data_IF_334617220986
#
_entry.id   IF_334617220986
#
_cell.length_a   1.000
_cell.length_b   1.000
_cell.length_c   1.000
_cell.angle_alpha   90.00
_cell.angle_beta   90.00
_cell.angle_gamma   90.00
#
_symmetry.space_group_name_H-M   'P 1'
#
loop_
_entity.id
_entity.type
_entity.pdbx_description
1 polymer ?
#
# COMPACT_ATOMS: atom_id res chain seq x y z
N UNK A 1 9.56 7.74 -27.45
CA UNK A 1 9.34 7.25 -26.25
C UNK A 1 8.63 8.73 -25.76
N UNK A 2 7.68 8.80 -24.65
CA UNK A 2 7.50 9.91 -24.00
C UNK A 2 7.59 9.28 -22.38
N UNK A 3 8.91 9.84 -21.90
CA UNK A 3 9.36 9.42 -20.67
C UNK A 3 8.10 10.11 -19.53
N UNK A 4 6.98 9.74 -18.45
CA UNK A 4 6.68 9.43 -17.70
C UNK A 4 7.14 9.90 -16.23
N UNK A 5 6.46 11.04 -15.49
CA UNK A 5 6.94 10.75 -13.91
C UNK A 5 5.83 10.17 -13.37
N UNK A 6 6.30 8.79 -12.97
CA UNK A 6 4.77 7.73 -12.12
C UNK A 6 5.43 8.50 -10.16
N UNK A 7 4.48 8.22 -9.81
CA UNK A 7 4.09 8.26 -8.72
C UNK A 7 3.65 7.50 -7.44
N UNK A 8 3.47 6.88 -6.97
CA UNK A 8 2.50 6.01 -6.15
C UNK A 8 3.00 6.52 -4.75
N UNK A 9 1.94 6.35 -3.92
CA UNK A 9 1.97 6.08 -2.51
C UNK A 9 1.17 4.67 -2.18
N UNK A 10 2.05 4.07 -0.74
CA UNK A 10 0.96 2.89 -0.45
C UNK A 10 1.82 2.14 0.76
N UNK A 11 1.51 1.23 0.75
CA UNK A 11 2.25 0.25 1.66
C UNK A 11 3.21 -1.11 0.61
N UNK A 12 4.22 -0.71 1.02
CA UNK A 12 5.29 -1.27 0.47
C UNK A 12 6.80 -2.03 1.21
N UNK A 13 7.26 -2.43 0.18
CA UNK A 13 8.56 -3.42 1.25
C UNK A 13 9.68 -3.62 0.01
N UNK A 14 11.33 -3.18 0.15
CA UNK A 14 12.22 -3.29 -0.96
C UNK A 14 11.78 -4.10 -1.45
N UNK A 15 12.58 -4.20 -2.99
CA UNK A 15 12.35 -5.41 -3.71
C UNK A 15 13.39 -6.98 -3.20
N UNK A 16 14.29 -6.64 -2.79
CA UNK A 16 15.19 -7.83 -1.92
C UNK A 16 14.27 -8.41 -0.90
N UNK A 17 13.18 -7.75 0.24
CA UNK A 17 12.29 -8.05 1.29
C UNK A 17 11.28 -8.77 0.49
N UNK A 18 11.12 -8.06 -0.87
CA UNK A 18 9.89 -9.46 -1.46
C UNK A 18 10.32 -10.43 -1.63
N UNK A 19 11.34 -10.29 -2.78
CA UNK A 19 11.80 -11.52 -3.15
C UNK A 19 12.48 -12.62 -1.72
N UNK A 20 12.34 -12.25 -0.20
CA UNK A 20 12.66 -13.20 0.37
C UNK A 20 11.17 -13.53 1.16
N UNK A 21 10.08 -12.17 1.20
CA UNK A 21 9.18 -12.83 1.93
C UNK A 21 7.57 -13.71 1.21
N UNK A 22 7.80 -13.18 -0.02
CA UNK A 22 6.85 -13.66 -1.20
C UNK A 22 6.70 -15.34 -0.84
N UNK A 23 5.62 -15.95 -0.50
CA UNK A 23 5.02 -16.91 -0.21
C UNK A 23 5.00 -17.92 -1.97
N UNK A 24 4.85 -16.87 -2.71
CA UNK A 24 4.62 -17.34 -4.37
C UNK A 24 6.15 -18.43 -4.74
N UNK A 25 5.77 -19.27 -5.59
CA UNK A 25 6.88 -19.73 -6.44
C UNK A 25 7.44 -19.32 -7.44
N UNK A 26 8.57 -18.90 -7.61
CA UNK A 26 9.30 -17.88 -8.87
C UNK A 26 8.64 -18.80 -10.05
N UNK A 27 8.58 -17.67 -11.21
CA UNK A 27 8.20 -18.06 -12.87
C UNK A 27 9.53 -17.56 -13.00
N UNK A 28 10.12 -18.14 -14.23
CA UNK A 28 10.96 -17.70 -14.70
C UNK A 28 12.22 -17.08 -13.96
N UNK A 29 12.05 -17.43 -12.93
CA UNK A 29 13.46 -17.45 -12.30
C UNK A 29 13.22 -15.89 -10.90
N UNK A 30 11.71 -15.16 -11.04
CA UNK A 30 11.51 -13.90 -10.46
C UNK A 30 9.77 -14.25 -9.51
N UNK A 31 9.61 -13.68 -8.38
CA UNK A 31 8.60 -13.85 -7.81
C UNK A 31 7.75 -12.77 -8.33
N UNK A 32 7.75 -12.01 -9.09
CA UNK A 32 7.32 -10.40 -9.52
C UNK A 32 6.39 -11.32 -10.69
N UNK A 33 7.33 -12.02 -11.43
CA UNK A 33 6.43 -12.65 -12.72
C UNK A 33 5.07 -13.50 -12.12
N UNK A 34 5.74 -14.13 -11.39
CA UNK A 34 4.37 -14.90 -10.50
C UNK A 34 3.25 -14.57 -9.98
N UNK A 35 4.25 -13.08 -9.28
CA UNK A 35 2.95 -12.41 -8.40
C UNK A 35 1.80 -11.38 -9.68
N UNK A 36 2.54 -11.09 -11.15
CA UNK A 36 1.62 -10.52 -11.87
C UNK A 36 0.94 -11.24 -12.76
N UNK A 37 1.35 -12.67 -12.92
CA UNK A 37 0.54 -14.14 -13.42
C UNK A 37 -0.35 -14.07 -12.59
N UNK A 38 -0.42 -14.34 -11.42
CA UNK A 38 -1.22 -14.62 -10.44
C UNK A 38 -2.53 -13.49 -10.00
N UNK A 39 -2.07 -12.02 -10.24
CA UNK A 39 -3.20 -11.05 -9.81
C UNK A 39 -4.36 -10.92 -11.30
N UNK A 40 -2.80 -11.22 -12.71
CA UNK A 40 -4.04 -10.45 -13.67
C UNK A 40 -4.53 -11.86 -13.83
N UNK A 41 -5.28 -13.38 -13.38
CA UNK A 41 -5.84 -13.93 -13.49
C UNK A 41 -7.14 -13.59 -12.57
N UNK A 42 -6.86 -12.77 -11.53
CA UNK A 42 -7.67 -12.81 -10.19
C UNK A 42 -8.25 -11.72 -10.69
N UNK A 43 -9.84 -11.71 -11.19
CA UNK A 43 -10.72 -10.59 -11.50
C UNK A 43 -11.80 -10.51 -10.77
N UNK A 44 -12.10 -11.37 -9.22
CA UNK A 44 -13.12 -11.18 -8.45
C UNK A 44 -12.16 -11.12 -6.95
N UNK A 45 -11.91 -9.62 -6.24
CA UNK A 45 -11.85 -10.05 -4.89
C UNK A 45 -12.77 -8.98 -3.57
N UNK A 46 -13.65 -10.15 -3.45
CA UNK A 46 -15.16 -9.74 -2.65
C UNK A 46 -14.25 -9.99 -1.23
N UNK A 47 -14.39 -9.21 -0.08
CA UNK A 47 -14.33 -9.71 1.27
C UNK A 47 -15.68 -10.15 1.66
N UNK A 48 -15.89 -11.87 1.97
CA UNK A 48 -17.20 -11.72 2.69
C UNK A 48 -17.82 -10.89 3.99
N UNK A 49 -19.12 -10.66 3.72
CA UNK A 49 -19.68 -10.27 4.78
C UNK A 49 -19.68 -10.69 6.20
N UNK A 50 -19.52 -11.54 6.76
CA UNK A 50 -19.59 -11.83 8.00
C UNK A 50 -18.00 -11.68 9.15
N UNK A 51 -17.01 -11.78 8.00
CA UNK A 51 -15.21 -10.92 7.99
C UNK A 51 -15.71 -9.95 7.71
N UNK A 52 -15.90 -8.75 7.25
CA UNK A 52 -16.14 -7.61 7.13
C UNK A 52 -16.66 -7.25 8.22
N UNK A 53 -17.68 -7.52 8.69
CA UNK A 53 -18.55 -7.09 9.85
C UNK A 53 -17.36 -7.47 11.35
N UNK A 54 -17.21 -8.66 11.41
CA UNK A 54 -15.79 -8.90 12.32
C UNK A 54 -14.68 -8.22 12.55
N UNK A 55 -13.79 -7.54 11.13
CA UNK A 55 -13.36 -7.17 11.08
C UNK A 55 -13.13 -5.70 11.47
N UNK A 56 -14.26 -4.93 10.80
CA UNK A 56 -14.61 -3.89 11.10
C UNK A 56 -15.70 -2.80 11.99
N UNK A 57 -16.76 -3.86 12.32
CA UNK A 57 -17.95 -3.92 13.06
C UNK A 57 -17.56 -4.27 14.23
N UNK A 58 -16.81 -5.04 14.99
CA UNK A 58 -17.22 -5.63 16.34
C UNK A 58 -17.99 -5.53 17.37
N UNK A 59 -18.78 -6.48 17.43
CA UNK A 59 -20.06 -6.12 18.32
C UNK A 59 -19.51 -6.20 19.98
N UNK A 60 -20.18 -5.01 20.37
CA UNK A 60 -20.32 -5.06 22.29
C UNK A 60 -19.48 -3.45 22.90
N UNK A 61 -17.98 -3.23 22.43
CA UNK A 61 -17.49 -2.21 22.56
C UNK A 61 -17.56 -0.83 21.61
N UNK A 62 -17.70 0.61 22.68
CA UNK A 62 -17.47 1.55 21.38
C UNK A 62 -16.40 1.27 20.75
N UNK A 63 -17.52 1.61 19.38
CA UNK A 63 -16.37 1.53 18.05
C UNK A 63 -15.34 2.58 18.58
N UNK A 64 -14.28 2.12 18.09
CA UNK A 64 -13.24 2.48 18.40
C UNK A 64 -12.90 2.62 16.42
N UNK A 65 -13.71 2.74 15.88
CA UNK A 65 -13.89 3.75 14.59
C UNK A 65 -12.00 3.25 14.06
N UNK A 66 -11.96 2.10 13.83
CA UNK A 66 -10.98 1.58 12.21
C UNK A 66 -11.53 2.71 11.03
N UNK A 67 -11.66 3.81 11.50
CA UNK A 67 -12.25 4.86 10.35
C UNK A 67 -10.81 4.76 9.10
N UNK A 68 -10.38 3.36 8.55
CA UNK A 68 -9.95 3.59 7.13
C UNK A 68 -11.14 4.13 6.31
N UNK A 69 -11.29 5.16 6.25
CA UNK A 69 -11.96 5.34 5.44
C UNK A 69 -12.54 4.93 3.59
N UNK A 70 -13.19 4.65 3.57
CA UNK A 70 -13.46 3.41 2.67
C UNK A 70 -13.17 1.92 2.73
N UNK A 71 -13.81 1.67 2.78
CA UNK A 71 -14.08 0.03 2.60
C UNK A 71 -15.25 -0.52 1.71
N UNK A 72 -14.53 -1.02 0.15
CA UNK A 72 -15.37 -1.69 -0.71
C UNK A 72 -15.36 -2.85 -0.56
N UNK A 73 -16.33 -3.57 -0.41
CA UNK A 73 -17.25 -4.97 0.34
C UNK A 73 -16.31 -6.07 -1.61
N UNK A 74 -16.31 -4.89 -2.78
CA UNK A 74 -15.36 -5.43 -3.61
C UNK A 74 -14.02 -5.16 -3.82
N UNK A 75 -12.90 -5.14 -3.64
CA UNK A 75 -11.87 -4.03 -3.87
C UNK A 75 -11.25 -4.17 -5.10
N UNK A 76 -11.78 -4.51 -5.89
CA UNK A 76 -11.85 -4.42 -7.21
C UNK A 76 -12.77 -3.13 -7.98
N UNK A 77 -13.79 -2.69 -6.83
CA UNK A 77 -14.95 -2.19 -7.70
C UNK A 77 -14.63 -1.00 -7.01
N UNK A 78 -14.61 0.77 -6.99
CA UNK A 78 -14.96 1.53 -6.69
C UNK A 78 -16.58 1.80 -6.67
N UNK A 79 -16.96 1.86 -5.24
CA UNK A 79 -18.15 2.42 -5.06
C UNK A 79 -18.22 3.85 -4.38
N UNK A 80 -18.81 4.40 -6.12
CA UNK A 80 -19.22 5.64 -6.34
C UNK A 80 -20.86 6.11 -5.76
N UNK A 81 -21.13 7.03 -5.26
CA UNK A 81 -22.23 7.57 -4.79
C UNK A 81 -22.75 7.95 -6.69
N UNK A 82 -22.64 7.16 -7.36
CA UNK A 82 -23.29 7.44 -8.61
C UNK A 82 -23.04 6.45 -9.77
N UNK A 83 -23.72 5.96 -10.46
CA UNK A 83 -24.15 4.55 -11.25
C UNK A 83 -22.97 4.42 -12.43
N UNK A 84 -21.67 4.99 -12.19
CA UNK A 84 -20.36 4.67 -12.83
C UNK A 84 -19.40 4.07 -12.25
N UNK A 85 -19.53 2.75 -11.92
CA UNK A 85 -18.75 1.81 -11.71
C UNK A 85 -17.72 1.94 -12.51
N UNK A 86 -16.44 2.03 -11.92
CA UNK A 86 -14.92 2.13 -12.34
C UNK A 86 -14.51 0.71 -11.62
N UNK A 87 -14.11 -0.24 -12.15
CA UNK A 87 -13.53 -1.47 -12.08
C UNK A 87 -11.89 -1.45 -12.09
N UNK A 88 -11.40 -2.02 -11.42
CA UNK A 88 -10.23 -2.41 -11.72
C UNK A 88 -10.19 -3.99 -12.64
N UNK A 89 -9.49 -4.32 -13.81
CA UNK A 89 -10.15 -5.44 -14.32
C UNK A 89 -9.13 -6.50 -13.76
N UNK A 90 -8.40 -6.54 -13.14
CA UNK A 90 -7.77 -7.34 -12.29
C UNK A 90 -7.02 -7.10 -10.97
N UNK A 91 -6.76 -7.82 -9.81
CA UNK A 91 -5.98 -7.31 -8.96
C UNK A 91 -4.58 -6.99 -9.08
N UNK A 92 -3.94 -6.83 -10.69
CA UNK A 92 -2.71 -6.35 -10.85
C UNK A 92 -2.60 -4.62 -10.61
N UNK A 93 -3.66 -4.07 -10.94
CA UNK A 93 -3.86 -2.76 -10.83
C UNK A 93 -3.86 -1.93 -8.99
N UNK A 94 -3.95 -3.28 -7.86
CA UNK A 94 -3.54 -3.24 -6.81
C UNK A 94 -2.20 -3.10 -6.30
N UNK A 95 -1.34 -3.78 -7.28
CA UNK A 95 0.32 -3.24 -6.96
C UNK A 95 1.26 -2.63 -8.00
N UNK A 96 1.76 -1.78 -7.54
CA UNK A 96 2.42 -1.02 -8.37
C UNK A 96 4.05 -1.35 -8.14
N UNK A 97 4.87 -1.90 -8.94
CA UNK A 97 6.57 -2.21 -8.50
C UNK A 97 6.97 -0.92 -9.54
N UNK A 98 7.83 -0.33 -8.73
CA UNK A 98 8.38 0.53 -8.64
C UNK A 98 9.82 0.30 -9.56
N UNK A 99 10.26 0.86 -10.12
CA UNK A 99 11.39 0.20 -10.92
C UNK A 99 12.03 1.72 -11.52
N UNK A 100 13.88 1.72 -11.86
CA UNK A 100 14.68 1.93 -12.74
C UNK A 100 14.75 1.34 -13.94
N UNK A 101 15.26 1.97 -14.97
CA UNK A 101 15.59 1.07 -15.94
C UNK A 101 16.41 -0.23 -15.90
N UNK A 102 17.23 -0.24 -14.61
CA UNK A 102 18.07 -1.40 -14.45
C UNK A 102 17.38 -2.24 -13.32
N UNK A 103 16.72 -2.08 -12.56
CA UNK A 103 16.10 -2.60 -11.49
C UNK A 103 15.01 -2.49 -10.70
N UNK A 104 14.34 -3.21 -10.18
CA UNK A 104 12.99 -3.20 -9.54
C UNK A 104 13.66 -2.48 -7.72
N UNK A 105 12.83 -1.58 -7.48
CA UNK A 105 12.95 -1.45 -6.10
C UNK A 105 12.38 -1.40 -4.84
N UNK A 106 11.36 -1.49 -5.27
CA UNK A 106 10.22 -1.78 -4.13
C UNK A 106 8.98 -2.01 -5.10
N UNK A 107 8.71 -3.15 -4.00
CA UNK A 107 6.56 -3.89 -4.59
C UNK A 107 5.83 -2.39 -3.65
N UNK A 108 4.77 -1.76 -4.19
CA UNK A 108 3.77 -1.19 -3.46
C UNK A 108 2.52 -1.83 -3.57
N UNK A 109 1.55 -2.14 -2.45
CA UNK A 109 0.39 -2.70 -2.47
C UNK A 109 -0.73 -1.70 -2.13
N UNK A 110 -1.61 -1.94 -2.81
CA UNK A 110 -2.95 -0.80 -2.27
C UNK A 110 -3.89 -1.43 -2.14
N UNK A 111 -5.00 -0.93 -0.85
CA UNK A 111 -6.03 -1.30 -0.33
C UNK A 111 -7.58 -1.61 -1.24
N UNK A 112 -7.40 -1.07 -2.45
CA UNK A 112 -8.48 -1.35 -3.07
C UNK A 112 -8.45 -0.29 -4.40
N UNK A 113 -9.01 -0.59 -5.55
CA UNK A 113 -9.26 0.41 -6.88
C UNK A 113 -9.80 1.91 -6.37
N UNK A 114 -10.33 1.64 -5.53
CA UNK A 114 -10.50 3.04 -4.46
C UNK A 114 -9.30 4.06 -4.20
N UNK A 115 -8.39 3.20 -4.10
CA UNK A 115 -6.72 3.56 -3.55
C UNK A 115 -5.89 3.81 -5.04
N UNK A 116 -5.91 2.71 -4.92
CA UNK A 116 -5.49 2.85 -6.83
C UNK A 116 -5.09 3.93 -7.80
N UNK A 117 -6.45 4.64 -8.00
CA UNK A 117 -6.71 5.11 -8.78
C UNK A 117 -6.43 6.38 -8.05
N UNK A 118 -6.31 6.77 -6.62
CA UNK A 118 -5.98 8.23 -6.11
C UNK A 118 -4.42 8.20 -5.38
N UNK A 119 -3.94 7.04 -5.64
CA UNK A 119 -2.68 6.67 -4.96
C UNK A 119 -1.77 6.00 -5.86
N UNK A 120 -1.90 6.21 -6.96
CA UNK A 120 -1.09 5.83 -8.33
C UNK A 120 -1.49 7.10 -9.31
N UNK A 121 -0.53 8.16 -9.80
CA UNK A 121 -0.78 9.08 -10.56
C UNK A 121 0.01 9.24 -11.06
N UNK A 122 0.04 10.26 -12.12
CA UNK A 122 1.11 10.59 -12.89
C UNK A 122 0.72 12.15 -12.81
N UNK A 123 -0.10 13.01 -11.94
CA UNK A 123 -0.63 14.33 -11.75
C UNK A 123 -0.23 14.73 -10.44
N UNK A 124 -0.52 15.87 -10.39
CA UNK A 124 0.34 17.15 -9.18
C UNK A 124 -0.08 16.68 -7.65
N UNK A 125 -1.41 16.17 -7.33
CA UNK A 125 -1.97 16.01 -6.26
C UNK A 125 -0.74 14.75 -5.13
N UNK A 126 0.37 14.43 -5.49
CA UNK A 126 1.43 13.83 -4.19
C UNK A 126 2.14 14.72 -4.26
N UNK A 127 2.32 15.68 -5.04
CA UNK A 127 3.48 16.73 -4.88
C UNK A 127 3.42 17.29 -3.60
N UNK A 128 2.30 17.28 -3.06
CA UNK A 128 2.10 17.92 -1.78
C UNK A 128 2.85 16.88 -0.56
N UNK A 129 2.24 15.99 -0.23
CA UNK A 129 2.96 14.66 0.19
C UNK A 129 4.90 14.53 -0.13
N UNK A 130 5.18 14.59 -1.06
CA UNK A 130 6.46 14.61 -1.69
C UNK A 130 6.98 16.00 -0.75
N UNK A 131 6.31 17.53 -1.08
CA UNK A 131 7.27 18.33 -0.50
C UNK A 131 7.04 18.28 0.78
N UNK A 132 6.57 17.77 1.28
CA UNK A 132 6.67 17.49 2.91
C UNK A 132 7.38 16.95 3.65
N UNK A 133 7.95 15.56 3.40
CA UNK A 133 8.59 14.50 3.05
C UNK A 133 9.68 14.70 2.36
N UNK A 134 9.90 15.13 1.39
CA UNK A 134 11.54 15.73 0.79
C UNK A 134 12.29 16.54 1.41
N UNK A 135 11.90 17.25 2.56
CA UNK A 135 12.83 18.40 3.04
C UNK A 135 13.19 19.33 1.77
N UNK A 136 12.74 19.92 1.04
CA UNK A 136 13.39 20.28 -0.16
C UNK A 136 14.59 19.38 -0.96
N UNK A 137 14.63 18.56 -0.78
CA UNK A 137 15.29 17.57 -1.78
C UNK A 137 14.88 16.68 -2.67
N UNK A 138 13.86 17.86 -3.21
CA UNK A 138 12.52 17.17 -4.45
C UNK A 138 13.69 17.19 -5.42
N UNK A 139 14.56 18.81 -5.43
CA UNK A 139 15.62 19.21 -6.76
C UNK A 139 16.95 18.31 -6.07
N UNK A 140 17.02 17.07 -6.82
CA UNK A 140 18.97 16.99 -7.12
C UNK A 140 19.78 17.98 -6.95
N UNK A 141 20.82 17.88 -7.08
CA UNK A 141 22.59 18.77 -7.05
C UNK A 141 22.12 19.52 -8.24
N UNK A 142 20.88 19.63 -9.04
CA UNK A 142 20.75 20.18 -10.54
C UNK A 142 19.23 20.14 -11.10
N UNK A 143 18.46 19.89 -10.04
CA UNK A 143 16.89 20.48 -10.17
C UNK A 143 16.35 19.35 -10.86
N UNK A 144 17.14 18.25 -11.31
CA UNK A 144 16.36 16.84 -11.83
C UNK A 144 15.48 16.29 -10.67
N UNK A 145 14.30 15.48 -10.63
CA UNK A 145 13.76 14.56 -10.72
C UNK A 145 14.32 13.11 -10.62
N UNK A 146 14.80 13.06 -9.18
CA UNK A 146 15.46 11.30 -9.34
C UNK A 146 14.61 10.17 -8.91
N UNK A 147 14.17 8.93 -9.29
CA UNK A 147 14.03 8.02 -8.99
C UNK A 147 14.03 7.50 -7.30
N UNK A 148 13.23 7.63 -6.67
CA UNK A 148 13.25 7.33 -5.87
C UNK A 148 12.23 6.38 -4.53
N UNK A 149 12.45 5.97 -3.50
CA UNK A 149 11.59 5.71 -2.27
C UNK A 149 12.16 6.05 -0.81
N UNK A 150 10.83 6.53 -0.44
CA UNK A 150 10.77 7.27 0.85
C UNK A 150 9.87 6.02 1.53
N UNK A 151 10.67 5.57 2.46
CA UNK A 151 9.75 5.00 3.96
C UNK A 151 9.53 5.74 4.46
N UNK A 152 7.95 6.18 4.73
CA UNK A 152 7.49 6.62 5.51
C UNK A 152 7.33 6.10 7.19
N UNK A 153 7.64 6.85 8.22
CA UNK A 153 7.51 6.91 9.37
C UNK A 153 5.79 6.26 9.69
N UNK A 154 5.31 6.74 9.05
CA UNK A 154 3.69 6.97 9.30
C UNK A 154 3.19 6.98 7.85
N UNK A 155 1.66 6.73 8.28
CA UNK A 155 0.77 7.42 6.93
C UNK A 155 0.92 8.25 6.21
N UNK A 156 0.76 8.55 5.12
CA UNK A 156 0.71 9.55 4.49
C UNK A 156 -0.70 10.05 4.31
N UNK A 157 -1.02 11.54 4.85
CA UNK A 157 -2.38 11.89 5.19
C UNK A 157 -3.65 11.75 3.93
N UNK A 158 -5.05 11.40 3.67
CA UNK A 158 -5.71 11.86 5.24
C UNK A 158 -5.93 10.28 6.58
N UNK A 159 -5.02 9.45 6.13
CA UNK A 159 -5.65 8.43 6.62
C UNK A 159 -5.22 9.08 8.80
N UNK A 160 -5.73 8.02 9.10
CA UNK A 160 -5.22 8.21 10.67
C UNK A 160 -4.22 6.78 10.67
N UNK A 161 -3.23 7.55 11.63
CA UNK A 161 -2.08 7.16 11.91
C UNK A 161 -2.40 5.82 13.12
N UNK A 162 -2.84 4.43 12.51
CA UNK A 162 -3.65 3.81 13.39
C UNK A 162 -1.92 3.01 13.38
N UNK A 163 -1.36 2.59 14.67
CA UNK A 163 -0.44 2.06 15.14
C UNK A 163 -0.22 0.76 15.37
N UNK A 164 0.68 -0.34 15.49
CA UNK A 164 0.57 -1.46 15.67
C UNK A 164 1.97 -2.66 16.15
N UNK A 165 2.04 -3.15 17.28
CA UNK A 165 3.11 -3.96 17.09
C UNK A 165 4.05 -4.45 16.19
N UNK A 166 4.77 -4.54 15.84
CA UNK A 166 5.99 -4.78 14.79
C UNK A 166 5.76 -6.28 14.53
N UNK A 167 5.61 -7.44 15.32
CA UNK A 167 5.66 -8.44 15.33
C UNK A 167 4.29 -9.20 15.31
N UNK A 168 3.18 -8.89 16.24
CA UNK A 168 2.11 -9.63 16.76
C UNK A 168 1.17 -9.06 16.02
N UNK A 169 1.06 -7.63 15.49
CA UNK A 169 0.45 -6.95 14.66
C UNK A 169 -1.12 -6.39 15.58
N UNK A 170 -0.71 -6.22 17.09
CA UNK A 170 -1.86 -6.41 17.95
C UNK A 170 -1.98 -4.41 17.74
N UNK A 171 -3.23 -4.00 18.70
CA UNK A 171 -3.21 -2.24 18.00
C UNK A 171 -2.79 -1.50 19.05
N UNK A 172 -2.15 -0.29 18.60
CA UNK A 172 -1.57 0.18 19.57
C UNK A 172 -2.48 1.72 19.86
N UNK A 173 -2.58 1.93 20.90
CA UNK A 173 -3.08 3.28 21.03
C UNK A 173 -2.40 4.53 20.38
N UNK A 174 -3.51 5.39 20.03
CA UNK A 174 -2.88 6.55 19.05
C UNK A 174 -1.68 7.34 20.21
N UNK A 175 -0.49 8.20 19.60
CA UNK A 175 0.20 8.38 20.33
C UNK A 175 0.57 10.10 19.40
N UNK A 176 1.02 10.95 20.02
CA UNK A 176 1.15 12.58 19.31
C UNK A 176 2.49 12.24 18.25
N UNK A 177 2.50 12.89 17.54
CA UNK A 177 3.62 12.36 16.38
C UNK A 177 5.28 12.94 16.75
N UNK A 178 5.16 13.43 18.18
CA UNK A 178 6.40 13.57 18.24
C UNK A 178 6.97 12.34 19.45
N UNK A 179 5.81 12.01 20.53
CA UNK A 179 6.54 10.74 20.88
C UNK A 179 6.38 9.74 20.04
N UNK A 180 5.92 9.13 18.84
CA UNK A 180 6.41 8.22 17.63
C UNK A 180 7.70 8.41 17.40
N UNK A 181 8.17 9.26 17.01
CA UNK A 181 9.37 9.64 16.69
C UNK A 181 10.66 8.98 17.90
N UNK A 182 9.98 8.96 19.35
CA UNK A 182 11.11 8.18 20.02
C UNK A 182 10.62 6.88 20.72
N UNK A 183 9.32 6.27 19.96
CA UNK A 183 9.21 5.03 20.10
C UNK A 183 9.67 3.96 18.72
N UNK A 184 10.45 3.67 18.70
CA UNK A 184 11.21 2.99 17.72
C UNK A 184 10.75 0.96 17.46
N UNK A 185 9.68 0.91 18.65
CA UNK A 185 8.79 0.08 18.99
C UNK A 185 7.84 -0.41 18.40
N UNK A 186 6.77 0.59 17.59
CA UNK A 186 5.88 0.65 16.87
C UNK A 186 5.78 1.22 15.66
N UNK A 187 4.90 0.67 14.96
CA UNK A 187 5.16 1.30 13.72
C UNK A 187 3.53 1.20 12.93
N UNK A 188 3.38 2.15 11.75
CA UNK A 188 2.01 2.06 11.27
C UNK A 188 1.36 0.85 11.02
N UNK A 189 0.47 0.68 11.30
CA UNK A 189 -0.55 -0.22 10.85
C UNK A 189 -1.03 -0.36 9.10
N UNK A 190 -0.76 -1.76 8.79
CA UNK A 190 -0.65 -2.24 7.18
C UNK A 190 -2.40 -2.03 7.27
N UNK A 191 -3.06 -1.69 6.65
CA UNK A 191 -4.52 -1.83 5.79
C UNK A 191 -5.11 -3.38 6.03
N UNK A 192 -6.16 -3.12 6.69
CA UNK A 192 -7.02 -5.06 6.90
C UNK A 192 -6.99 -5.33 5.15
N UNK A 193 -7.43 -4.67 4.42
CA UNK A 193 -7.86 -4.74 3.39
C UNK A 193 -6.36 -5.86 2.70
N UNK A 194 -5.35 -5.03 2.75
CA UNK A 194 -4.02 -5.27 2.26
C UNK A 194 -3.36 -6.99 2.58
N UNK A 195 -3.85 -6.52 4.27
CA UNK A 195 -3.35 -8.15 4.69
C UNK A 195 -4.54 -9.43 4.27
N UNK A 196 -5.42 -8.72 4.20
CA UNK A 196 -6.45 -10.18 3.85
C UNK A 196 -6.34 -10.74 2.50
N UNK A 197 -6.32 -9.27 1.56
CA UNK A 197 -6.18 -9.57 0.33
C UNK A 197 -4.81 -10.93 -0.08
N UNK A 198 -3.84 -10.23 0.50
CA UNK A 198 -1.98 -11.11 -0.14
C UNK A 198 -2.26 -12.46 0.70
N UNK A 199 -2.79 -12.43 2.20
CA UNK A 199 -3.15 -13.77 2.68
C UNK A 199 -4.20 -14.28 1.74
N UNK A 200 -5.27 -13.87 1.37
CA UNK A 200 -6.12 -14.83 0.85
C UNK A 200 -5.71 -15.09 -0.38
N UNK A 201 -4.77 -14.59 -1.47
CA UNK A 201 -4.20 -14.82 -2.80
C UNK A 201 -3.05 -15.72 -2.28
N UNK A 202 -2.62 -15.83 -0.91
CA UNK A 202 -1.48 -16.81 -0.80
C UNK A 202 -0.15 -15.98 -1.25
N UNK A 203 0.13 -14.47 -1.33
CA UNK A 203 1.47 -13.87 -1.36
C UNK A 203 2.16 -13.96 -0.43
N UNK A 204 1.27 -13.53 0.70
CA UNK A 204 2.41 -13.08 1.83
C UNK A 204 1.32 -14.08 3.23
N UNK A 205 2.54 -14.81 4.27
CA UNK A 205 1.69 -15.62 5.49
C UNK A 205 1.14 -13.71 6.16
N UNK A 206 0.52 -13.85 7.42
CA UNK A 206 -0.07 -13.03 8.10
C UNK A 206 0.88 -12.29 8.24
N UNK A 207 2.03 -12.37 8.79
CA UNK A 207 3.52 -12.08 9.82
C UNK A 207 4.23 -11.32 8.74
N UNK A 208 4.10 -12.05 7.10
CA UNK A 208 5.02 -11.32 6.24
C UNK A 208 4.60 -10.08 5.75
N UNK A 209 3.05 -10.26 5.67
CA UNK A 209 2.19 -8.93 5.66
C UNK A 209 2.38 -7.81 6.39
N UNK A 210 2.69 -8.39 7.68
CA UNK A 210 2.75 -6.69 9.20
C UNK A 210 4.34 -6.21 8.51
N UNK A 211 4.64 -6.98 7.65
CA UNK A 211 6.13 -6.21 7.48
C UNK A 211 6.34 -4.88 6.45
N UNK A 212 5.35 -5.35 6.37
CA UNK A 212 4.90 -3.65 4.66
C UNK A 212 4.83 -1.94 5.72
N UNK A 213 5.41 -1.27 5.27
CA UNK A 213 5.76 -0.04 5.84
C UNK A 213 5.12 1.05 4.69
N UNK A 214 4.82 2.07 5.45
CA UNK A 214 4.09 3.42 4.06
C UNK A 214 5.48 3.62 3.57
N UNK A 215 5.38 3.90 2.30
CA UNK A 215 5.97 4.28 1.25
C UNK A 215 5.29 5.37 0.12
N UNK A 216 6.07 6.18 -0.21
CA UNK A 216 6.25 6.97 -1.28
C UNK A 216 7.10 6.67 -2.41
N UNK A 217 6.85 7.08 -3.92
CA UNK A 217 7.66 6.45 -4.76
C UNK A 217 7.47 7.52 -5.73
N UNK A 218 8.74 7.76 -6.23
CA UNK A 218 8.36 8.27 -7.61
C UNK A 218 9.57 8.04 -8.87
N UNK A 219 9.68 7.77 -10.10
CA UNK A 219 10.17 7.08 -10.99
C UNK A 219 9.70 7.53 -12.36
N UNK A 220 10.86 7.66 -13.22
CA UNK A 220 10.89 7.45 -14.64
C UNK A 220 10.94 5.98 -15.63
N UNK A 221 9.45 6.38 -15.90
CA UNK A 221 9.31 5.12 -17.38
C UNK A 221 8.52 5.45 -18.16
#
# INVERSE_FOLDING_TARGET
MSYRIHKAQGWGMPAAQFEELCLLAPVDGCKYEALDTLLRRTTTLAMPKKLRDAIFYRRGEAARRWTSTVFEPNLLTLCGHGTNKTVAPNAADLVVNVHTPDETLAVVFLPSASYAKRWYRFDDDLDFQEERWANGTAKGAEGRVEDRVLWLPFNPYPFTNDLMHPETGAPMKWEHFLELRERKDWVPAVPSEIIWWTTRLGVFSRENALKLRPVLATWWS
#
